data_IF_060252383253
#
_entry.id   IF_060252383253
#
_cell.length_a   1.000
_cell.length_b   1.000
_cell.length_c   1.000
_cell.angle_alpha   90.00
_cell.angle_beta   90.00
_cell.angle_gamma   90.00
#
_symmetry.space_group_name_H-M   'P 1'
#
loop_
_entity.id
_entity.type
_entity.pdbx_description
1 polymer ?
#
# COMPACT_ATOMS: atom_id res chain seq x y z
N UNK A 1 -10.20 7.30 -18.76
CA UNK A 1 -8.88 7.60 -18.85
C UNK A 1 -8.36 7.40 -17.51
N UNK A 2 -6.98 6.90 -17.36
CA UNK A 2 -6.71 6.85 -15.98
C UNK A 2 -5.69 8.21 -15.65
N UNK A 3 -5.96 8.55 -14.51
CA UNK A 3 -5.10 9.71 -14.31
C UNK A 3 -3.45 9.38 -13.78
N UNK A 4 -3.13 10.00 -15.24
CA UNK A 4 -1.35 9.99 -15.37
C UNK A 4 -0.51 10.00 -13.91
N UNK A 5 -1.28 10.83 -12.88
CA UNK A 5 -0.55 11.43 -11.73
C UNK A 5 -0.55 9.87 -10.89
N UNK A 6 -1.71 9.27 -10.82
CA UNK A 6 -2.39 7.91 -9.85
C UNK A 6 -1.09 7.01 -10.29
N UNK A 7 -0.65 6.73 -11.95
CA UNK A 7 0.10 5.48 -11.94
C UNK A 7 1.80 6.20 -12.08
N UNK A 8 1.88 7.48 -11.90
CA UNK A 8 3.06 7.71 -11.80
C UNK A 8 3.16 7.74 -9.86
N UNK A 9 2.63 7.51 -8.90
CA UNK A 9 2.71 7.25 -7.72
C UNK A 9 2.71 5.96 -7.31
N UNK A 10 1.81 5.05 -8.02
CA UNK A 10 2.15 3.73 -7.96
C UNK A 10 3.55 3.22 -8.20
N UNK A 11 4.22 3.77 -9.48
CA UNK A 11 5.39 3.32 -10.07
C UNK A 11 6.24 3.77 -8.96
N UNK A 12 5.89 5.07 -8.03
CA UNK A 12 7.25 5.30 -7.30
C UNK A 12 7.08 4.51 -5.61
N UNK A 13 6.15 4.22 -5.21
CA UNK A 13 6.05 3.10 -4.45
C UNK A 13 6.56 2.35 -4.44
N UNK A 14 6.39 1.23 -6.48
CA UNK A 14 7.22 -0.03 -6.43
C UNK A 14 8.31 0.04 -6.15
N UNK A 15 9.19 1.17 -7.22
CA UNK A 15 10.09 1.58 -6.86
C UNK A 15 10.80 1.51 -5.31
N UNK A 16 10.44 2.45 -4.42
CA UNK A 16 10.48 2.08 -2.99
C UNK A 16 10.55 0.82 -1.99
N UNK A 17 9.75 0.06 -2.79
CA UNK A 17 9.20 -0.93 -1.94
C UNK A 17 10.21 -2.44 -2.69
N UNK A 18 10.72 -2.25 -3.93
CA UNK A 18 11.22 -3.09 -4.79
C UNK A 18 13.15 -2.70 -4.18
N UNK A 19 13.08 -1.72 -3.98
CA UNK A 19 14.52 -1.17 -3.65
C UNK A 19 14.94 -1.44 -1.99
N UNK A 20 13.85 -1.51 -1.26
CA UNK A 20 13.45 -1.48 0.20
C UNK A 20 13.87 -3.35 0.09
N UNK A 21 13.08 -4.22 -0.68
CA UNK A 21 13.52 -5.56 -0.35
C UNK A 21 14.74 -6.24 -0.58
N UNK A 22 15.26 -5.54 -2.02
CA UNK A 22 16.29 -6.14 -2.35
C UNK A 22 17.65 -5.56 -1.49
N UNK A 23 17.11 -3.97 -0.60
CA UNK A 23 18.34 -3.75 0.01
C UNK A 23 18.28 -5.19 1.68
N UNK A 24 17.21 -5.43 2.35
CA UNK A 24 16.93 -6.00 3.12
C UNK A 24 17.85 -7.53 2.63
N UNK A 25 17.39 -7.88 1.22
CA UNK A 25 18.09 -9.27 1.28
C UNK A 25 20.00 -8.95 0.40
N UNK A 26 20.22 -7.90 0.37
CA UNK A 26 21.82 -7.28 0.19
C UNK A 26 22.04 -7.85 1.38
N UNK A 27 21.41 -7.33 2.47
CA UNK A 27 21.67 -6.77 4.24
C UNK A 27 21.65 -8.15 4.80
N UNK A 28 21.16 -9.36 4.17
CA UNK A 28 20.95 -10.67 4.38
C UNK A 28 22.24 -11.31 4.32
N UNK A 29 22.40 -11.21 2.68
CA UNK A 29 23.61 -11.76 2.38
C UNK A 29 24.69 -11.49 2.81
N UNK A 30 24.85 -10.06 3.35
CA UNK A 30 26.29 -9.59 3.71
C UNK A 30 26.75 -10.28 5.25
N UNK A 31 25.28 -10.22 6.17
CA UNK A 31 25.15 -10.70 7.44
C UNK A 31 25.56 -11.75 7.25
N UNK A 32 25.29 -12.68 6.41
CA UNK A 32 25.81 -14.16 5.91
C UNK A 32 26.94 -14.39 5.94
N UNK A 33 27.82 -13.44 4.98
CA UNK A 33 28.79 -13.35 4.55
C UNK A 33 30.01 -13.07 6.16
N UNK A 34 29.70 -12.20 6.46
CA UNK A 34 30.23 -11.76 7.63
C UNK A 34 30.77 -12.66 8.62
N UNK A 35 29.45 -13.12 9.03
CA UNK A 35 29.61 -14.36 10.12
C UNK A 35 30.61 -15.62 9.31
N UNK A 36 29.87 -16.00 8.54
CA UNK A 36 31.17 -16.95 7.78
C UNK A 36 32.73 -15.85 7.54
N UNK A 37 32.93 -15.15 7.24
CA UNK A 37 34.29 -14.56 7.54
C UNK A 37 34.89 -14.20 8.88
N UNK A 38 34.31 -13.87 9.82
CA UNK A 38 34.53 -13.76 11.45
C UNK A 38 34.38 -15.15 12.15
N UNK A 39 34.54 -16.50 11.27
CA UNK A 39 34.72 -17.39 11.64
C UNK A 39 33.18 -17.90 13.36
N UNK A 40 32.73 -17.08 13.28
CA UNK A 40 31.54 -17.04 14.49
C UNK A 40 30.87 -18.01 13.96
N UNK A 41 31.02 -19.24 14.78
CA UNK A 41 30.72 -20.62 14.74
C UNK A 41 28.87 -20.38 14.94
N UNK A 42 28.26 -20.56 13.48
CA UNK A 42 27.02 -20.74 13.54
C UNK A 42 26.41 -22.27 13.69
N UNK A 43 25.58 -22.55 14.76
CA UNK A 43 24.94 -24.04 15.81
C UNK A 43 25.20 -24.81 14.67
N UNK A 44 25.97 -26.40 14.18
CA UNK A 44 25.69 -27.01 13.66
C UNK A 44 24.20 -27.69 13.18
N UNK A 45 23.53 -27.21 14.07
CA UNK A 45 22.23 -27.61 13.66
C UNK A 45 21.45 -27.24 12.55
N UNK A 46 21.95 -26.03 11.75
CA UNK A 46 21.87 -25.78 10.57
C UNK A 46 22.13 -25.83 9.33
N UNK A 47 20.72 -26.59 8.84
CA UNK A 47 21.10 -27.49 7.32
C UNK A 47 21.56 -26.44 6.56
N UNK A 48 22.94 -27.17 5.73
CA UNK A 48 23.10 -26.62 4.37
C UNK A 48 23.03 -24.92 3.65
N UNK A 49 22.16 -23.84 4.88
CA UNK A 49 22.31 -22.06 3.90
C UNK A 49 22.92 -22.39 2.77
N UNK A 50 24.12 -22.43 2.35
CA UNK A 50 24.69 -22.29 1.00
C UNK A 50 23.97 -22.20 -0.09
N UNK A 51 23.29 -23.50 -0.36
CA UNK A 51 22.08 -23.28 -1.96
C UNK A 51 21.19 -22.16 -1.93
N UNK A 52 20.78 -21.84 -0.75
CA UNK A 52 20.15 -20.18 -0.46
C UNK A 52 20.68 -18.74 -0.80
N UNK A 53 21.91 -18.74 -0.97
CA UNK A 53 22.43 -17.60 -0.87
C UNK A 53 22.41 -17.23 -2.92
N UNK A 54 22.07 -17.99 -3.73
CA UNK A 54 22.11 -17.69 -5.56
C UNK A 54 20.43 -17.55 -5.40
N UNK A 55 20.06 -18.05 -4.86
CA UNK A 55 18.29 -17.61 -4.59
C UNK A 55 18.34 -16.61 -3.91
N UNK A 56 18.85 -16.11 -2.90
CA UNK A 56 18.15 -14.99 -2.58
C UNK A 56 19.18 -13.64 -3.31
N UNK A 57 19.97 -13.88 -3.84
CA UNK A 57 20.80 -12.94 -4.41
C UNK A 57 19.85 -12.86 -5.92
N UNK A 58 19.73 -13.91 -6.76
CA UNK A 58 18.59 -14.12 -7.58
C UNK A 58 17.27 -13.28 -7.38
N UNK A 59 16.30 -13.60 -6.28
CA UNK A 59 15.40 -12.54 -5.39
C UNK A 59 15.52 -10.93 -5.58
N UNK A 60 16.94 -10.43 -5.14
CA UNK A 60 17.64 -9.43 -4.67
C UNK A 60 17.46 -9.30 -6.14
N UNK A 61 18.16 -9.74 -7.21
CA UNK A 61 18.60 -8.60 -8.74
C UNK A 61 16.72 -8.65 -9.27
N UNK A 62 15.91 -9.91 -9.08
CA UNK A 62 14.53 -9.43 -9.59
C UNK A 62 13.59 -8.42 -8.73
N UNK A 63 13.72 -8.22 -7.70
CA UNK A 63 13.10 -6.82 -7.10
C UNK A 63 13.97 -5.41 -7.36
N UNK A 64 15.02 -5.83 -7.48
CA UNK A 64 15.51 -4.42 -8.92
C UNK A 64 15.20 -4.21 -9.49
N UNK A 65 15.15 -5.46 -10.53
CA UNK A 65 14.65 -5.19 -12.01
C UNK A 65 12.95 -4.80 -11.74
N UNK A 66 12.51 -5.24 -10.61
CA UNK A 66 10.97 -4.95 -10.82
C UNK A 66 11.10 -3.70 -10.48
N UNK A 67 12.21 -2.55 -9.83
CA UNK A 67 11.55 -1.79 -9.04
C UNK A 67 11.68 -0.29 -10.27
N UNK A 68 12.97 -0.71 -11.28
CA UNK A 68 12.95 0.06 -12.35
C UNK A 68 12.27 -0.23 -13.75
N UNK A 69 11.60 -1.31 -13.38
CA UNK A 69 10.65 -1.62 -14.94
C UNK A 69 9.33 -1.49 -14.54
N UNK A 70 8.71 -0.54 -14.89
CA UNK A 70 6.81 -0.38 -14.32
C UNK A 70 6.00 -1.66 -14.77
N UNK A 71 6.31 -2.28 -16.17
CA UNK A 71 5.40 -3.59 -16.64
C UNK A 71 5.85 -4.82 -15.62
N UNK A 72 7.09 -5.04 -14.58
CA UNK A 72 7.30 -5.97 -14.31
C UNK A 72 7.04 -5.75 -12.45
N UNK A 73 6.36 -4.59 -12.32
CA UNK A 73 6.10 -4.64 -10.54
C UNK A 73 5.29 -5.68 -9.95
N UNK A 74 4.01 -6.55 -10.83
CA UNK A 74 4.11 -7.83 -10.48
C UNK A 74 4.68 -8.90 -9.49
N UNK A 75 6.16 -8.63 -10.26
CA UNK A 75 7.18 -9.68 -9.67
C UNK A 75 7.36 -9.47 -8.27
N UNK A 76 7.49 -8.20 -7.42
CA UNK A 76 7.31 -8.10 -5.84
C UNK A 76 6.55 -8.64 -5.39
N UNK A 77 4.76 -9.07 -5.50
CA UNK A 77 4.04 -9.73 -4.53
C UNK A 77 4.34 -10.98 -5.01
N UNK A 78 4.94 -11.35 -6.29
CA UNK A 78 4.61 -12.76 -6.68
C UNK A 78 6.14 -12.92 -5.68
N UNK A 79 7.05 -12.85 -5.79
CA UNK A 79 8.38 -12.96 -4.85
C UNK A 79 8.14 -12.99 -3.68
N UNK A 80 7.58 -12.29 -2.97
CA UNK A 80 7.50 -12.29 -1.41
C UNK A 80 6.61 -13.61 -1.15
N UNK A 81 5.24 -13.69 -2.60
CA UNK A 81 4.54 -14.76 -1.47
C UNK A 81 5.53 -15.95 -1.79
N UNK A 82 6.49 -16.32 -3.18
CA UNK A 82 6.95 -17.53 -3.40
C UNK A 82 8.16 -17.42 -2.01
N UNK A 83 8.23 -16.24 -1.29
CA UNK A 83 9.57 -15.84 0.08
C UNK A 83 8.51 -16.70 1.05
N UNK A 84 7.47 -16.83 1.35
CA UNK A 84 6.43 -17.23 2.41
C UNK A 84 6.94 -18.06 3.06
N UNK A 85 7.05 -19.25 1.78
CA UNK A 85 7.48 -20.83 2.77
C UNK A 85 8.78 -20.96 3.15
N UNK A 86 10.00 -19.73 2.72
CA UNK A 86 11.35 -19.93 2.94
C UNK A 86 11.76 -19.82 4.25
N UNK A 87 11.28 -18.88 5.20
CA UNK A 87 11.92 -18.94 6.05
C UNK A 87 11.06 -19.93 7.35
N UNK A 88 9.58 -20.91 6.99
CA UNK A 88 9.43 -21.68 7.42
C UNK A 88 10.19 -23.18 7.29
N UNK A 89 10.80 -22.82 6.37
CA UNK A 89 12.07 -24.37 6.29
C UNK A 89 13.44 -24.22 7.13
N UNK A 90 13.40 -22.81 7.31
CA UNK A 90 15.13 -22.90 8.41
C UNK A 90 15.01 -21.76 9.18
N UNK A 91 14.04 -20.99 9.86
CA UNK A 91 13.59 -20.26 10.54
C UNK A 91 12.61 -20.87 11.88
N UNK A 92 12.78 -20.90 12.81
CA UNK A 92 11.77 -21.41 13.95
C UNK A 92 10.42 -20.37 14.46
N UNK A 93 10.88 -19.15 13.25
CA UNK A 93 10.27 -17.54 14.03
C UNK A 93 9.18 -17.48 12.68
N UNK A 94 7.86 -17.68 12.94
CA UNK A 94 6.92 -17.14 12.34
C UNK A 94 6.09 -15.75 12.09
N UNK A 95 6.83 -14.83 13.21
CA UNK A 95 6.43 -13.41 12.77
C UNK A 95 7.19 -13.34 11.18
N UNK A 96 8.04 -13.92 10.71
CA UNK A 96 8.83 -13.58 9.58
C UNK A 96 8.21 -13.28 8.21
N UNK A 97 7.91 -15.11 8.51
CA UNK A 97 7.35 -15.52 7.75
C UNK A 97 4.98 -14.39 7.25
N UNK A 98 4.86 -14.04 8.76
CA UNK A 98 3.81 -13.16 8.50
C UNK A 98 3.95 -11.70 7.65
N UNK A 99 4.61 -11.09 8.37
CA UNK A 99 5.11 -9.91 7.85
C UNK A 99 5.59 -10.15 6.02
N UNK A 100 6.10 -10.82 5.50
CA UNK A 100 6.38 -11.22 4.33
C UNK A 100 5.10 -11.76 3.52
N UNK A 101 4.20 -12.09 3.73
CA UNK A 101 2.78 -12.56 3.32
C UNK A 101 1.89 -11.10 3.20
N UNK A 102 1.94 -10.62 4.72
CA UNK A 102 0.91 -9.13 4.73
C UNK A 102 1.80 -8.18 3.78
N UNK A 103 3.18 -8.02 3.81
CA UNK A 103 3.92 -7.36 2.53
C UNK A 103 3.20 -7.66 0.82
N UNK A 104 3.55 -8.67 1.23
CA UNK A 104 2.38 -9.34 -0.58
C UNK A 104 1.23 -8.81 -0.84
N UNK A 105 0.18 -9.58 0.24
CA UNK A 105 -0.79 -8.75 0.29
C UNK A 105 -1.19 -7.36 -0.11
N UNK A 106 -0.43 -6.47 0.75
CA UNK A 106 -0.45 -5.11 0.49
C UNK A 106 -0.23 -4.55 -0.97
N UNK A 107 1.03 -5.20 -1.76
CA UNK A 107 1.16 -5.02 -2.71
C UNK A 107 0.22 -5.47 -4.09
N UNK A 108 -0.21 -7.04 -3.56
CA UNK A 108 -1.50 -7.19 -4.28
C UNK A 108 -2.70 -6.35 -4.53
N UNK A 109 -2.71 -6.00 -3.52
CA UNK A 109 -3.78 -4.92 -3.04
C UNK A 109 -3.68 -3.83 -4.03
N UNK A 110 -2.27 -3.29 -3.82
CA UNK A 110 -1.92 -1.78 -4.87
C UNK A 110 -1.87 -2.28 -6.84
N UNK A 111 -1.85 -3.53 -6.42
CA UNK A 111 -1.76 -3.51 -8.05
C UNK A 111 -3.74 -4.12 -8.31
N UNK A 112 -4.10 -3.86 -7.99
CA UNK A 112 -5.52 -4.07 -8.40
C UNK A 112 -6.07 -5.74 -8.63
N UNK A 113 -5.49 -6.19 -8.03
CA UNK A 113 -5.56 -8.19 -7.94
C UNK A 113 -6.73 -8.29 -7.31
N UNK A 114 -7.40 -7.48 -6.62
CA UNK A 114 -8.78 -7.40 -5.66
C UNK A 114 -9.91 -6.68 -6.13
N UNK A 115 -9.52 -6.61 -7.49
CA UNK A 115 -10.71 -5.84 -7.96
C UNK A 115 -11.89 -6.46 -7.90
N UNK A 116 -11.46 -7.52 -8.76
CA UNK A 116 -12.76 -8.58 -8.96
C UNK A 116 -12.82 -9.63 -7.79
N UNK A 117 -13.89 -10.28 -7.65
CA UNK A 117 -13.84 -11.34 -6.37
C UNK A 117 -12.90 -10.92 -5.19
N UNK A 118 -13.00 -10.20 -4.79
CA UNK A 118 -12.30 -9.59 -3.52
C UNK A 118 -11.80 -10.75 -2.48
N UNK A 119 -13.07 -11.43 -2.25
CA UNK A 119 -13.45 -11.96 -1.05
C UNK A 119 -12.29 -13.80 -1.07
N UNK A 120 -12.98 -14.28 -2.36
CA UNK A 120 -12.65 -15.16 -2.86
C UNK A 120 -11.20 -15.53 -3.40
N UNK A 121 -10.42 -14.07 -3.68
CA UNK A 121 -8.69 -13.89 -3.78
C UNK A 121 -8.12 -14.09 -2.43
N UNK A 122 -8.96 -13.41 -1.41
CA UNK A 122 -8.11 -12.98 -0.75
C UNK A 122 -8.03 -14.05 0.80
N UNK A 123 -9.47 -15.14 0.11
CA UNK A 123 -9.56 -16.54 0.99
C UNK A 123 -8.65 -17.37 0.69
N UNK A 124 -8.16 -17.20 -0.99
CA UNK A 124 -7.16 -18.16 -1.51
C UNK A 124 -5.99 -18.06 -0.84
N UNK A 125 -5.56 -16.68 -0.81
CA UNK A 125 -4.60 -16.29 0.03
C UNK A 125 -3.88 -16.65 1.62
N UNK A 126 -5.18 -16.75 1.97
CA UNK A 126 -4.85 -17.22 3.54
C UNK A 126 -5.15 -18.42 3.34
N UNK A 127 -5.27 -19.45 2.93
CA UNK A 127 -5.70 -21.20 2.45
C UNK A 127 -4.01 -21.11 2.13
N UNK A 128 -3.49 -20.61 1.02
CA UNK A 128 -2.16 -20.80 1.19
C UNK A 128 -0.88 -20.49 1.60
N UNK A 129 -1.24 -19.57 2.47
CA UNK A 129 -0.62 -19.42 3.72
C UNK A 129 -0.47 -20.56 5.11
N UNK A 130 -1.85 -21.00 5.37
CA UNK A 130 -2.58 -21.93 5.81
C UNK A 130 -1.86 -23.47 5.63
N UNK A 131 -1.65 -23.37 4.10
CA UNK A 131 -1.29 -24.79 3.38
C UNK A 131 0.28 -24.48 3.94
N UNK A 132 1.02 -23.77 3.81
CA UNK A 132 2.28 -23.54 4.13
C UNK A 132 2.62 -24.10 5.05
N UNK A 133 2.16 -23.15 6.27
CA UNK A 133 2.00 -23.95 7.59
C UNK A 133 2.22 -25.02 8.24
N UNK A 134 0.82 -25.92 7.25
CA UNK A 134 0.50 -27.26 7.79
C UNK A 134 1.51 -28.08 7.51
N UNK A 135 2.02 -27.78 5.71
CA UNK A 135 3.11 -28.47 4.97
C UNK A 135 4.62 -28.36 6.45
N UNK A 136 5.06 -27.35 7.05
CA UNK A 136 6.17 -27.53 7.39
C UNK A 136 5.65 -28.09 9.01
N UNK A 137 4.69 -27.97 9.29
CA UNK A 137 4.31 -28.41 10.68
C UNK A 137 4.71 -30.03 10.57
N UNK A 138 3.93 -30.19 9.62
CA UNK A 138 4.43 -31.72 9.07
C UNK A 138 5.69 -32.55 8.87
N UNK A 139 6.32 -32.01 7.82
CA UNK A 139 7.82 -32.17 7.71
C UNK A 139 8.65 -32.08 8.98
N UNK A 140 8.10 -31.16 9.75
CA UNK A 140 8.68 -30.81 11.44
C UNK A 140 8.60 -31.93 12.21
N UNK A 141 7.74 -32.67 12.21
CA UNK A 141 6.79 -33.82 13.11
C UNK A 141 5.93 -33.13 14.05
N UNK A 142 5.79 -32.40 13.66
CA UNK A 142 4.71 -31.11 14.90
C UNK A 142 3.78 -32.30 14.70
N UNK A 143 3.10 -32.34 16.15
CA UNK A 143 1.86 -33.21 16.25
C UNK A 143 0.83 -31.89 15.67
N UNK A 144 -0.45 -32.92 14.98
CA UNK A 144 -1.59 -31.96 14.75
C UNK A 144 -2.06 -31.09 14.92
N UNK A 145 -2.11 -31.26 17.08
CA UNK A 145 -2.49 -30.49 17.55
C UNK A 145 -1.41 -29.42 17.67
N UNK A 146 -0.54 -29.12 17.76
CA UNK A 146 0.47 -27.86 17.74
C UNK A 146 0.07 -27.38 16.63
N UNK A 147 -0.12 -27.86 15.35
CA UNK A 147 -0.63 -27.24 14.04
C UNK A 147 -1.87 -26.38 13.95
N UNK A 148 -2.91 -26.90 14.36
CA UNK A 148 -3.82 -26.56 14.69
C UNK A 148 -3.93 -25.45 15.46
N UNK A 149 -3.37 -25.32 16.56
CA UNK A 149 -3.52 -24.22 18.30
C UNK A 149 -2.39 -23.11 17.16
N UNK A 150 -1.09 -23.44 16.47
CA UNK A 150 -1.08 -22.68 15.83
C UNK A 150 -1.67 -21.61 14.21
N UNK A 151 -2.63 -22.28 13.85
CA UNK A 151 -3.01 -21.57 12.59
C UNK A 151 -4.34 -21.32 13.25
N UNK A 152 -4.98 -21.36 14.29
CA UNK A 152 -5.87 -20.94 15.32
C UNK A 152 -5.29 -19.89 15.90
N UNK A 153 -4.05 -19.32 16.59
CA UNK A 153 -3.62 -18.33 17.29
C UNK A 153 -3.30 -17.21 16.00
N UNK A 154 -3.05 -17.35 14.91
CA UNK A 154 -2.99 -16.76 13.61
C UNK A 154 -4.45 -15.85 12.97
N UNK A 155 -5.45 -17.10 12.90
CA UNK A 155 -6.58 -16.90 12.35
C UNK A 155 -7.08 -15.63 13.26
N UNK A 156 -6.72 -16.26 15.13
CA UNK A 156 -7.41 -15.16 15.94
C UNK A 156 -6.58 -13.16 15.94
N UNK A 157 -5.29 -13.92 15.45
CA UNK A 157 -4.25 -12.37 15.27
C UNK A 157 -4.49 -11.49 14.11
N UNK A 158 -5.02 -12.39 13.10
CA UNK A 158 -5.52 -11.73 11.53
C UNK A 158 -7.02 -11.49 11.65
N UNK A 159 -7.89 -11.70 12.72
CA UNK A 159 -9.06 -11.57 13.13
C UNK A 159 -9.11 -10.33 13.64
N UNK A 160 -7.81 -10.19 14.78
CA UNK A 160 -7.42 -8.70 15.90
C UNK A 160 -7.10 -7.54 14.52
N UNK A 161 -6.45 -7.51 13.86
CA UNK A 161 -5.97 -6.71 12.70
C UNK A 161 -7.12 -6.43 12.09
N UNK A 162 -7.95 -7.24 11.68
CA UNK A 162 -9.08 -6.80 10.95
C UNK A 162 -10.16 -5.83 11.77
N UNK A 163 -10.16 -6.02 13.09
CA UNK A 163 -10.96 -5.44 14.33
C UNK A 163 -10.52 -3.96 14.17
N UNK A 164 -9.20 -4.26 14.57
CA UNK A 164 -8.03 -2.84 14.50
C UNK A 164 -8.19 -2.18 14.13
N UNK A 165 -7.96 -1.97 12.77
CA UNK A 165 -7.38 -1.58 11.13
C UNK A 165 -8.16 -1.34 10.52
N UNK A 166 -9.53 -2.81 10.43
CA UNK A 166 -10.21 -2.64 9.41
C UNK A 166 -10.92 -1.25 8.23
N UNK A 167 -11.39 0.01 9.54
CA UNK A 167 -11.69 1.20 9.08
C UNK A 167 -10.61 1.58 8.27
N UNK A 168 -9.16 1.96 9.16
CA UNK A 168 -8.31 2.56 8.76
C UNK A 168 -7.63 2.06 7.74
N UNK A 169 -7.72 1.04 6.81
CA UNK A 169 -6.61 0.14 6.00
C UNK A 169 -7.43 0.66 4.39
N UNK A 170 -8.69 1.21 5.04
CA UNK A 170 -10.00 2.08 3.79
C UNK A 170 -9.22 3.28 3.60
N UNK A 171 -8.47 4.06 4.56
CA UNK A 171 -8.21 5.44 4.84
C UNK A 171 -7.04 5.46 4.08
N UNK A 172 -5.56 4.34 4.68
CA UNK A 172 -4.31 4.18 4.49
C UNK A 172 -4.24 3.74 2.98
N UNK A 173 -5.32 3.57 2.39
CA UNK A 173 -5.49 2.71 1.12
C UNK A 173 -6.24 3.31 0.07
N UNK A 174 -6.36 4.61 0.42
CA UNK A 174 -7.52 5.34 -0.70
C UNK A 174 -6.68 6.10 -0.96
N UNK A 175 -6.53 5.66 -2.22
CA UNK A 175 -5.75 6.76 -3.57
C UNK A 175 -5.81 8.36 -2.80
N UNK A 176 -4.09 9.21 -2.79
CA UNK A 176 -4.65 9.98 -2.44
C UNK A 176 -5.21 11.03 -3.15
N UNK A 177 -5.97 11.44 -2.99
CA UNK A 177 -6.97 13.03 -3.82
C UNK A 177 -6.37 13.32 -4.71
N UNK A 178 -6.80 13.21 -6.29
CA UNK A 178 -5.78 13.92 -6.81
C UNK A 178 -5.55 15.06 -6.95
N UNK A 179 -4.33 15.71 -7.33
CA UNK A 179 -4.22 17.65 -6.58
C UNK A 179 -4.14 18.39 -7.92
N UNK A 180 -5.62 19.14 -7.78
CA UNK A 180 -6.23 19.83 -8.35
C UNK A 180 -5.91 21.22 -8.30
N UNK A 181 -4.72 21.98 -9.02
CA UNK A 181 -4.55 22.95 -9.31
C UNK A 181 -5.14 24.24 -9.71
N UNK A 182 -5.44 25.13 -8.56
CA UNK A 182 -6.59 26.02 -9.10
C UNK A 182 -6.13 27.05 -9.86
N UNK A 183 -4.95 26.92 -10.31
CA UNK A 183 -4.29 27.97 -10.93
C UNK A 183 -4.67 27.46 -12.42
N UNK A 184 -4.46 26.25 -12.64
CA UNK A 184 -4.91 25.22 -14.07
C UNK A 184 -6.04 25.61 -14.38
N UNK A 185 -6.85 26.41 -13.88
CA UNK A 185 -8.75 26.10 -13.66
C UNK A 185 -8.60 27.72 -14.43
N UNK A 186 -7.52 28.55 -14.28
CA UNK A 186 -7.80 30.08 -14.34
C UNK A 186 -8.59 30.89 -13.17
N UNK A 187 -8.36 30.24 -12.15
CA UNK A 187 -8.80 31.13 -11.03
C UNK A 187 -8.43 32.23 -10.35
N UNK A 188 -8.84 33.12 -10.45
CA UNK A 188 -8.16 34.72 -9.56
C UNK A 188 -8.12 34.31 -8.24
N UNK A 189 -6.96 35.29 -7.52
CA UNK A 189 -7.03 35.09 -5.89
C UNK A 189 -8.54 35.10 -5.56
N UNK A 190 -9.53 36.12 -5.64
CA UNK A 190 -10.42 36.51 -5.42
C UNK A 190 -11.80 35.40 -5.44
N UNK A 191 -11.53 34.74 -6.47
CA UNK A 191 -11.96 33.53 -6.83
C UNK A 191 -12.01 32.26 -5.92
N UNK A 192 -10.41 32.15 -5.59
CA UNK A 192 -10.07 30.89 -4.42
C UNK A 192 -10.41 31.23 -3.08
N UNK A 193 -10.10 32.87 -3.16
CA UNK A 193 -10.59 32.80 -1.39
C UNK A 193 -12.22 32.59 -1.14
N UNK A 194 -13.09 33.10 -2.24
CA UNK A 194 -14.73 32.57 -2.08
C UNK A 194 -14.76 31.19 -2.03
N UNK A 195 -14.06 30.61 -3.01
CA UNK A 195 -14.27 29.14 -3.32
C UNK A 195 -13.94 28.48 -2.17
N UNK A 196 -12.78 28.69 -1.63
CA UNK A 196 -12.59 28.28 0.12
C UNK A 196 -13.41 28.60 1.16
N UNK A 197 -13.95 29.60 1.63
CA UNK A 197 -14.83 30.22 2.54
C UNK A 197 -15.93 29.16 1.69
N UNK A 198 -16.52 29.25 1.03
CA UNK A 198 -17.96 28.60 0.51
C UNK A 198 -17.25 26.94 1.05
N UNK A 199 -16.76 26.46 0.86
CA UNK A 199 -15.81 24.79 1.00
C UNK A 199 -16.23 25.25 2.62
N UNK A 200 -15.46 25.88 3.16
CA UNK A 200 -15.41 25.79 4.98
C UNK A 200 -16.84 25.97 5.29
N UNK A 201 -17.91 25.77 4.86
CA UNK A 201 -19.89 26.29 5.32
C UNK A 201 -20.18 27.51 5.14
N UNK A 202 -19.09 28.40 4.73
CA UNK A 202 -19.58 29.74 4.95
C UNK A 202 -20.75 30.01 4.05
N UNK A 203 -21.94 30.63 4.26
CA UNK A 203 -22.93 31.22 3.78
C UNK A 203 -22.25 32.55 2.94
N UNK A 204 -22.82 32.95 1.25
CA UNK A 204 -22.86 33.78 0.92
C UNK A 204 -22.92 35.10 1.36
N UNK A 205 -23.69 35.48 2.35
CA UNK A 205 -23.96 36.49 3.13
C UNK A 205 -22.80 36.86 3.97
N UNK A 206 -22.36 36.07 4.17
CA UNK A 206 -20.72 35.67 5.19
C UNK A 206 -20.29 36.37 4.62
N UNK A 207 -19.76 35.45 3.46
CA UNK A 207 -18.11 35.95 2.37
C UNK A 207 -18.65 37.48 2.23
N UNK A 208 -19.82 37.55 1.78
CA UNK A 208 -19.70 39.09 1.18
C UNK A 208 -19.60 39.96 2.58
N UNK A 209 -20.09 40.00 3.71
CA UNK A 209 -19.54 41.30 5.01
C UNK A 209 -18.11 40.59 5.59
N UNK A 210 -17.71 39.80 5.34
CA UNK A 210 -16.48 39.79 5.86
C UNK A 210 -14.95 40.21 4.23
N UNK A 211 -15.81 40.23 3.21
CA UNK A 211 -14.99 40.95 2.36
C UNK A 211 -15.32 41.76 2.07
N UNK A 212 -16.54 42.72 2.91
CA UNK A 212 -16.94 44.18 2.46
C UNK A 212 -17.53 44.45 0.94
N UNK A 213 -18.08 43.29 0.23
CA UNK A 213 -18.71 43.32 -1.26
C UNK A 213 -20.66 42.99 -0.97
N UNK A 214 -21.18 43.58 -1.74
CA UNK A 214 -22.70 43.33 -2.24
C UNK A 214 -22.35 41.57 -2.14
N UNK A 215 -23.80 40.78 -1.71
CA UNK A 215 -24.14 39.56 -2.01
C UNK A 215 -23.81 38.89 -3.49
N UNK A 216 -24.36 39.98 -4.34
CA UNK A 216 -24.54 39.96 -5.71
C UNK A 216 -23.15 39.54 -6.22
N UNK A 217 -22.21 40.43 -5.49
CA UNK A 217 -20.96 39.94 -6.17
C UNK A 217 -20.85 38.75 -5.98
N UNK A 218 -20.77 38.02 -4.68
CA UNK A 218 -20.50 37.07 -4.16
C UNK A 218 -20.91 36.05 -4.99
N UNK A 219 -22.01 35.91 -5.47
CA UNK A 219 -22.84 35.18 -6.55
C UNK A 219 -22.34 35.14 -7.53
N UNK A 220 -22.23 36.04 -8.63
CA UNK A 220 -21.74 36.54 -10.01
C UNK A 220 -19.90 35.59 -9.18
N UNK A 221 -19.47 35.80 -8.56
CA UNK A 221 -17.64 35.18 -8.37
C UNK A 221 -17.72 33.88 -8.30
N UNK A 222 -18.90 33.35 -7.74
CA UNK A 222 -19.06 32.18 -7.65
C UNK A 222 -19.38 31.59 -8.88
N UNK A 223 -20.43 31.92 -9.41
CA UNK A 223 -21.34 31.56 -10.72
C UNK A 223 -19.95 31.44 -11.54
N UNK A 224 -19.06 32.53 -11.74
CA UNK A 224 -17.63 32.42 -12.87
C UNK A 224 -16.69 30.94 -12.52
N UNK A 225 -16.91 30.42 -11.38
CA UNK A 225 -16.06 29.75 -10.27
C UNK A 225 -16.95 27.87 -10.95
N UNK A 226 -18.18 28.03 -10.53
CA UNK A 226 -19.46 26.93 -11.17
C UNK A 226 -19.12 26.91 -12.60
N UNK A 227 -18.89 27.52 -13.49
CA UNK A 227 -18.16 27.12 -15.04
C UNK A 227 -17.03 27.05 -15.09
N UNK A 228 -16.11 27.27 -14.69
CA UNK A 228 -14.50 26.90 -14.19
C UNK A 228 -14.71 25.46 -14.02
N UNK A 229 -15.24 25.23 -12.98
CA UNK A 229 -15.24 23.61 -12.46
C UNK A 229 -16.25 22.79 -12.97
N UNK A 230 -16.69 23.22 -14.01
CA UNK A 230 -18.26 22.63 -15.81
C UNK A 230 -18.98 22.22 -14.36
N UNK A 231 -19.77 22.96 -13.17
CA UNK A 231 -20.46 22.05 -12.30
C UNK A 231 -21.96 22.90 -12.29
N UNK A 232 -23.45 22.70 -12.10
CA UNK A 232 -24.52 23.54 -12.15
C UNK A 232 -24.14 24.50 -10.78
N UNK A 233 -23.99 23.63 -9.70
CA UNK A 233 -24.49 24.26 -8.30
C UNK A 233 -23.59 24.03 -7.34
N UNK A 234 -23.65 24.67 -6.07
CA UNK A 234 -23.11 24.81 -4.42
C UNK A 234 -22.36 22.78 -4.39
N UNK A 235 -23.43 21.86 -5.01
CA UNK A 235 -23.60 20.49 -4.19
C UNK A 235 -22.32 20.15 -4.98
N UNK A 236 -22.98 20.16 -6.72
CA UNK A 236 -21.83 19.23 -7.75
C UNK A 236 -20.39 20.01 -7.33
N UNK A 237 -20.32 21.39 -6.89
CA UNK A 237 -18.60 21.94 -6.56
C UNK A 237 -18.07 20.90 -5.54
N UNK A 238 -18.96 21.43 -4.65
CA UNK A 238 -18.76 20.47 -2.87
C UNK A 238 -17.80 18.64 -3.54
N UNK A 239 -18.93 18.15 -4.14
CA UNK A 239 -18.68 16.62 -4.80
C UNK A 239 -17.67 17.18 -5.76
N UNK A 240 -17.30 17.35 -6.54
CA UNK A 240 -15.99 17.80 -7.13
C UNK A 240 -15.09 18.18 -6.26
N UNK A 241 -15.11 18.97 -5.74
CA UNK A 241 -14.28 19.44 -4.64
C UNK A 241 -13.78 18.38 -3.50
N UNK A 242 -14.61 17.41 -3.48
CA UNK A 242 -14.26 16.39 -2.44
C UNK A 242 -13.66 15.19 -3.13
N UNK A 243 -13.70 15.06 -4.01
CA UNK A 243 -12.85 14.40 -5.27
C UNK A 243 -11.10 14.12 -5.08
N UNK A 244 -11.07 15.83 -5.18
CA UNK A 244 -10.00 16.40 -5.30
C UNK A 244 -9.15 16.98 -4.26
N UNK A 245 -7.80 17.22 -3.74
CA UNK A 245 -7.23 17.80 -3.01
C UNK A 245 -6.59 19.20 -4.00
N UNK A 246 -7.14 20.70 -3.29
CA UNK A 246 -7.24 21.95 -3.87
C UNK A 246 -5.93 22.72 -3.53
N UNK A 247 -4.88 22.80 -4.66
CA UNK A 247 -3.73 23.07 -4.32
C UNK A 247 -3.51 24.95 -5.06
N UNK A 248 -3.01 25.68 -4.75
CA UNK A 248 -2.98 27.12 -5.14
C UNK A 248 -1.74 27.11 -6.22
#
# INVERSE_FOLDING_TARGET
MRDKNSDSQQFRLFKKTGLFFAFLCVLYLFSYLLIQLLDLSIPDETPSFVPMLPAVAVIAALFVLSAFRPPLNWIQPVLLLLMTPLPMIYAQIPIFNLGVFIAAEILLYRLGLFARWKLLKFVLSILYFFLCQAIRGINAGESLFNILIYILFLCLFLFFLLIVYGEQWIIYLKEPKPLLFLSDLGLTKKEIAYLKALLNGKSVKEIAVENRVKESTVRNTLARVYRKFDVPDKSGLKAKCALYSLKE
#
